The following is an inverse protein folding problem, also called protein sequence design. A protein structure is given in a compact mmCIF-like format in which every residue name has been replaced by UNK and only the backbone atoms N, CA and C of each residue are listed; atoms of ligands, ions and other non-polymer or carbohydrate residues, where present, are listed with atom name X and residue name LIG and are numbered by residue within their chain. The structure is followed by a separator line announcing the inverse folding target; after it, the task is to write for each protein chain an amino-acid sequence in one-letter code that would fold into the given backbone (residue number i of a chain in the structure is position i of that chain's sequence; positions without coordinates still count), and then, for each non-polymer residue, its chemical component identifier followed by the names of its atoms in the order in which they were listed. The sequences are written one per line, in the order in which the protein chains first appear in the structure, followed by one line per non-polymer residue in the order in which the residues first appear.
data_IF_785670787385
#
_entry.id   IF_785670787385
#
_cell.length_a   1.000
_cell.length_b   1.000
_cell.length_c   1.000
_cell.angle_alpha   90.00
_cell.angle_beta   90.00
_cell.angle_gamma   90.00
#
_symmetry.space_group_name_H-M   'P 1'
#
loop_
_entity.id
_entity.type
_entity.pdbx_description
1 polymer ?
#
# COMPACT_ATOMS: atom_id res chain seq x y z
N UNK A 1 11.92 -8.77 16.76
CA UNK A 1 11.53 -7.69 15.87
C UNK A 1 10.59 -8.77 14.67
N UNK A 2 9.43 -8.14 14.34
CA UNK A 2 8.39 -8.92 13.32
C UNK A 2 8.02 -7.74 12.33
N UNK A 3 8.43 -8.14 10.88
CA UNK A 3 8.21 -6.97 9.88
C UNK A 3 6.52 -7.21 9.50
N UNK A 4 5.55 -6.39 9.37
CA UNK A 4 4.44 -6.38 8.85
C UNK A 4 4.38 -5.71 7.94
N UNK A 5 3.69 -6.36 6.61
CA UNK A 5 3.89 -5.66 5.12
C UNK A 5 2.24 -5.70 5.13
N UNK A 6 1.69 -4.51 4.13
CA UNK A 6 0.58 -4.31 3.40
C UNK A 6 0.86 -3.34 2.35
N UNK A 7 -0.49 -3.81 1.52
CA UNK A 7 -0.26 -2.96 -0.22
C UNK A 7 -1.55 -3.71 -0.70
N UNK A 8 -1.28 -3.35 -1.64
CA UNK A 8 -2.20 -4.60 -3.15
C UNK A 8 -1.10 -5.27 -3.60
N UNK A 9 -2.27 -6.08 -5.13
CA UNK A 9 -1.33 -7.60 -5.77
C UNK A 9 0.27 -7.16 -5.91
N UNK A 10 0.68 -5.57 -6.01
CA UNK A 10 1.84 -5.61 -6.28
C UNK A 10 2.52 -5.77 -5.21
N UNK A 11 2.12 -5.94 -3.59
CA UNK A 11 2.78 -6.09 -2.44
C UNK A 11 2.87 -7.82 -1.93
N UNK A 12 1.20 -7.99 -2.06
CA UNK A 12 1.01 -9.37 -2.08
C UNK A 12 2.27 -10.64 -2.92
N UNK A 13 2.78 -9.91 -4.29
CA UNK A 13 3.22 -10.97 -5.36
C UNK A 13 2.43 -11.89 -5.88
N UNK A 14 1.45 -10.91 -6.78
CA UNK A 14 0.49 -11.58 -7.62
C UNK A 14 1.19 -11.94 -8.43
N UNK A 15 0.54 -13.41 -9.38
CA UNK A 15 1.77 -13.96 -10.30
C UNK A 15 3.55 -14.57 -9.92
N UNK A 16 3.59 -14.20 -8.99
CA UNK A 16 4.66 -15.09 -8.36
C UNK A 16 4.33 -16.51 -8.37
N UNK A 17 5.09 -17.47 -8.23
CA UNK A 17 4.52 -19.01 -7.85
C UNK A 17 5.22 -19.43 -6.40
N UNK A 18 6.06 -18.22 -5.55
CA UNK A 18 6.42 -18.57 -3.87
C UNK A 18 6.36 -16.88 -3.29
N UNK A 19 5.44 -16.21 -3.47
CA UNK A 19 5.22 -14.96 -2.98
C UNK A 19 5.71 -14.85 -1.22
N UNK A 20 5.82 -15.94 -0.69
CA UNK A 20 5.81 -15.41 1.02
C UNK A 20 7.67 -16.32 0.54
N UNK A 21 8.53 -16.25 -0.51
CA UNK A 21 9.94 -15.99 -0.30
C UNK A 21 10.45 -14.82 -1.48
N UNK A 22 9.78 -14.82 -2.48
CA UNK A 22 10.24 -13.71 -3.54
C UNK A 22 9.64 -12.76 -3.76
N UNK A 23 8.57 -12.19 -2.84
CA UNK A 23 7.99 -11.20 -2.81
C UNK A 23 8.23 -10.12 -2.06
N UNK A 24 8.74 -8.75 -2.58
CA UNK A 24 9.82 -7.75 -2.00
C UNK A 24 9.59 -7.18 -0.44
N UNK A 25 8.77 -7.39 0.34
CA UNK A 25 8.26 -7.59 1.56
C UNK A 25 9.03 -8.63 1.95
N UNK A 26 8.96 -10.01 1.36
CA UNK A 26 9.67 -11.09 1.99
C UNK A 26 11.19 -11.11 1.70
N UNK A 27 11.83 -10.91 0.48
CA UNK A 27 13.19 -10.45 0.81
C UNK A 27 13.93 -9.41 1.75
N UNK A 28 13.08 -8.79 1.67
CA UNK A 28 13.44 -7.45 2.80
C UNK A 28 13.43 -8.28 4.08
N UNK A 29 12.02 -8.79 4.69
CA UNK A 29 12.07 -8.86 5.89
C UNK A 29 13.48 -10.31 6.13
N UNK A 30 13.84 -11.22 5.00
CA UNK A 30 14.51 -11.96 4.77
C UNK A 30 16.10 -11.41 5.49
N UNK A 31 16.28 -10.24 4.90
CA UNK A 31 17.29 -9.22 5.05
C UNK A 31 17.83 -8.48 6.31
N UNK A 32 16.10 -8.37 6.88
CA UNK A 32 16.33 -7.90 8.38
C UNK A 32 16.42 -9.30 9.49
N UNK A 33 16.13 -9.91 9.19
CA UNK A 33 16.37 -11.39 9.65
C UNK A 33 15.39 -11.35 10.59
N UNK A 34 14.35 -10.89 10.25
CA UNK A 34 12.87 -11.22 11.36
C UNK A 34 11.51 -11.96 10.10
N UNK A 35 10.52 -12.37 10.87
CA UNK A 35 9.59 -12.69 10.10
C UNK A 35 8.35 -11.94 9.79
N UNK A 36 7.99 -12.54 8.08
CA UNK A 36 7.02 -11.79 7.82
C UNK A 36 5.47 -11.84 8.40
N UNK A 37 4.61 -10.86 8.20
CA UNK A 37 3.15 -10.92 8.23
C UNK A 37 2.90 -10.06 7.06
N UNK A 38 2.49 -10.43 5.44
CA UNK A 38 2.19 -9.73 4.64
C UNK A 38 0.68 -9.65 4.99
N UNK A 39 0.09 -9.16 4.65
CA UNK A 39 -1.41 -8.91 4.64
C UNK A 39 -2.11 -8.25 3.51
N UNK A 40 -0.62 -7.47 2.49
CA UNK A 40 -1.17 -7.22 1.62
C UNK A 40 -2.46 -8.53 0.50
N UNK A 41 -3.66 -7.55 -0.48
CA UNK A 41 -4.67 -8.08 -0.90
C UNK A 41 -4.65 -7.32 -2.33
N UNK A 42 -4.94 -8.16 -3.09
CA UNK A 42 -5.35 -8.14 -4.82
C UNK A 42 -6.21 -6.83 -4.78
N UNK A 43 -6.39 -5.99 -5.67
CA UNK A 43 -7.48 -4.80 -5.78
C UNK A 43 -7.42 -4.07 -4.46
N UNK A 44 -7.06 -4.23 -3.52
CA UNK A 44 -6.96 -3.29 -2.27
C UNK A 44 -6.62 -1.65 -2.30
N UNK A 45 -7.49 -1.29 -1.67
CA UNK A 45 -7.11 0.47 -1.60
C UNK A 45 -6.83 0.72 -1.24
N UNK A 46 -6.68 2.62 -1.12
CA UNK A 46 -5.51 2.76 0.16
C UNK A 46 -5.92 2.86 2.00
N UNK A 47 -7.41 3.22 1.71
CA UNK A 47 -8.57 3.09 3.12
C UNK A 47 -8.49 1.81 3.34
N UNK A 48 -8.45 0.52 2.81
CA UNK A 48 -7.88 -0.56 3.40
C UNK A 48 -6.93 -0.47 4.09
N UNK A 49 -5.80 -0.32 3.47
CA UNK A 49 -4.50 -0.10 3.91
C UNK A 49 -4.02 0.46 4.98
N UNK A 50 -4.62 1.52 5.57
CA UNK A 50 -4.79 2.42 6.29
C UNK A 50 -5.17 1.77 7.97
N UNK A 51 -6.69 1.62 7.06
CA UNK A 51 -7.80 0.96 8.78
C UNK A 51 -7.41 -0.10 9.02
N UNK A 52 -6.86 -1.42 8.06
CA UNK A 52 -5.83 -2.46 8.45
C UNK A 52 -4.40 -2.55 9.17
N UNK A 53 -3.76 -1.63 8.97
CA UNK A 53 -2.44 -1.35 9.47
C UNK A 53 -2.76 -0.73 10.79
N UNK A 54 -3.51 -0.15 11.29
CA UNK A 54 -3.77 0.72 12.45
C UNK A 54 -4.17 -0.19 13.59
N UNK A 55 -5.57 -0.52 13.03
CA UNK A 55 -6.07 -1.90 13.56
C UNK A 55 -5.12 -2.98 13.94
N UNK A 56 -4.14 -3.36 13.32
CA UNK A 56 -3.06 -4.51 13.44
C UNK A 56 -2.18 -3.81 14.22
N UNK A 57 -1.62 -2.33 14.66
CA UNK A 57 -0.86 -2.16 15.01
C UNK A 57 -1.32 -1.83 16.36
N UNK A 58 -2.57 -1.00 16.44
CA UNK A 58 -3.38 -1.07 17.71
C UNK A 58 -3.43 -2.15 18.78
N UNK A 59 -3.74 -3.45 17.93
CA UNK A 59 -4.06 -4.61 18.51
C UNK A 59 -2.71 -5.08 19.22
N UNK A 60 -1.65 -5.30 18.18
CA UNK A 60 -0.58 -5.98 18.38
C UNK A 60 0.24 -4.68 19.99
N UNK A 61 0.18 -3.80 19.91
CA UNK A 61 0.78 -2.89 21.22
C UNK A 61 -0.37 -2.88 22.42
N UNK A 62 -1.94 -3.41 22.21
CA UNK A 62 -2.46 -3.01 23.46
C UNK A 62 -2.46 -4.65 23.42
N UNK A 63 -1.96 -6.10 23.36
CA UNK A 63 -1.66 -7.75 23.52
C UNK A 63 -0.05 -7.02 24.06
N UNK A 64 0.53 -6.23 23.88
CA UNK A 64 1.69 -6.16 25.40
C UNK A 64 2.99 -6.20 24.16
N UNK A 65 2.73 -5.89 22.68
CA UNK A 65 3.62 -5.94 21.53
C UNK A 65 4.34 -4.75 21.92
N UNK A 66 6.18 -4.77 21.63
CA UNK A 66 6.98 -3.72 22.07
C UNK A 66 7.41 -3.19 20.17
N UNK A 67 6.72 -1.44 20.34
CA UNK A 67 6.91 -1.29 19.15
C UNK A 67 8.29 -0.70 18.64
N UNK A 68 9.38 -1.42 19.04
CA UNK A 68 11.21 -1.37 18.63
C UNK A 68 11.06 -2.98 18.08
N UNK A 69 10.31 -4.09 18.60
CA UNK A 69 9.62 -5.36 17.88
C UNK A 69 8.94 -5.75 17.08
N UNK A 70 8.31 -3.95 16.03
CA UNK A 70 7.87 -3.91 15.10
C UNK A 70 8.62 -3.06 14.16
N UNK A 71 8.49 -3.67 13.01
CA UNK A 71 8.41 -2.88 11.44
C UNK A 71 7.72 -2.90 10.29
N UNK A 72 6.75 -1.61 9.88
CA UNK A 72 5.99 -1.81 9.28
C UNK A 72 6.20 -0.86 7.57
N UNK A 73 6.21 -2.37 7.06
CA UNK A 73 6.61 -2.19 5.48
C UNK A 73 4.52 -1.89 4.92
N UNK A 74 4.88 -0.14 3.91
CA UNK A 74 3.63 -0.09 3.25
C UNK A 74 3.73 0.31 1.15
N UNK A 75 3.62 -1.07 1.10
CA UNK A 75 3.08 -0.71 -0.29
C UNK A 75 2.31 -0.24 -0.68
N UNK A 76 1.74 1.38 -1.22
CA UNK A 76 0.76 2.38 -1.50
C UNK A 76 -0.23 2.31 -2.91
N UNK A 77 -1.29 2.15 -3.21
CA UNK A 77 -1.34 1.55 -4.25
C UNK A 77 -1.82 2.95 -5.02
N UNK A 78 -2.69 2.94 -6.08
CA UNK A 78 -3.07 4.03 -6.94
C UNK A 78 -3.72 5.04 -6.42
N UNK A 79 -3.80 6.58 -6.24
CA UNK A 79 -4.64 7.12 -5.73
C UNK A 79 -6.27 7.03 -5.55
N UNK A 80 -6.98 6.45 -6.48
CA UNK A 80 -7.99 6.52 -6.87
C UNK A 80 -8.89 5.39 -6.83
N UNK A 81 -8.27 4.13 -5.74
CA UNK A 81 -8.83 3.16 -5.16
C UNK A 81 -9.23 3.81 -3.76
N UNK A 82 -10.76 2.84 -3.02
CA UNK A 82 -11.24 3.69 -2.19
C UNK A 82 -11.91 2.47 -1.16
N UNK A 83 -12.07 2.42 -0.04
CA UNK A 83 -13.26 1.57 0.56
C UNK A 83 -14.71 1.87 0.53
N UNK A 84 -16.04 1.17 0.17
CA UNK A 84 -17.22 1.69 0.29
C UNK A 84 -17.41 -0.08 1.25
N UNK A 85 -18.76 0.31 1.92
CA UNK A 85 -19.62 -0.65 2.73
C UNK A 85 -20.82 -0.85 2.53
N UNK A 86 -21.48 -1.85 2.18
CA UNK A 86 -23.15 -2.30 2.06
C UNK A 86 -23.88 -2.09 3.50
N UNK A 87 -24.65 -0.93 3.25
CA UNK A 87 -25.20 -0.63 4.77
C UNK A 87 -26.00 -2.00 5.45
N UNK A 88 -26.50 -3.00 4.01
CA UNK A 88 -27.26 -4.10 4.90
C UNK A 88 -26.43 -5.29 5.41
N UNK A 89 -24.87 -4.96 5.95
CA UNK A 89 -23.70 -5.86 5.95
C UNK A 89 -23.57 -4.98 7.41
N UNK A 90 -23.91 -3.66 8.07
CA UNK A 90 -23.42 -3.39 9.25
C UNK A 90 -23.12 -4.20 10.17
N UNK A 91 -23.80 -5.56 10.32
CA UNK A 91 -24.11 -6.31 11.21
C UNK A 91 -23.34 -7.25 11.16
N UNK A 92 -22.35 -7.31 10.39
CA UNK A 92 -21.37 -8.80 10.10
C UNK A 92 -20.23 -8.71 10.74
N UNK A 93 -19.70 -9.38 11.58
CA UNK A 93 -18.42 -9.42 12.27
C UNK A 93 -17.13 -9.55 11.58
N UNK A 94 -17.64 -10.19 10.22
CA UNK A 94 -16.41 -10.25 8.96
C UNK A 94 -15.96 -8.82 8.46
N UNK A 95 -14.83 -8.14 8.59
CA UNK A 95 -14.60 -7.01 8.00
C UNK A 95 -14.59 -7.14 6.42
N UNK A 96 -13.71 -8.59 6.32
CA UNK A 96 -14.19 -8.37 4.67
C UNK A 96 -15.29 -8.75 3.62
N UNK A 97 -16.57 -8.89 4.44
CA UNK A 97 -17.84 -8.78 4.20
C UNK A 97 -18.00 -7.46 3.84
N UNK A 98 -18.06 -6.67 4.71
CA UNK A 98 -18.42 -4.89 5.48
C UNK A 98 -17.97 -4.35 3.75
N UNK A 99 -16.48 -4.46 4.37
CA UNK A 99 -15.83 -3.50 3.63
C UNK A 99 -15.40 -3.84 2.08
N UNK A 100 -15.63 -2.96 1.23
CA UNK A 100 -15.71 -3.38 0.17
C UNK A 100 -14.33 -2.31 -0.97
N UNK A 101 -13.45 -3.03 -1.43
CA UNK A 101 -12.31 -2.68 -2.27
C UNK A 101 -13.20 -1.77 -4.31
N UNK A 102 -13.71 -1.02 -3.95
CA UNK A 102 -13.83 0.44 -5.30
C UNK A 102 -13.25 0.48 -6.30
N UNK A 103 -12.41 -0.43 -6.65
CA UNK A 103 -11.68 -0.09 -7.97
C UNK A 103 -12.61 0.53 -9.14
N UNK A 104 -12.00 1.68 -9.61
CA UNK A 104 -11.95 2.40 -10.54
C UNK A 104 -11.86 2.27 -12.29
N UNK A 105 -10.71 1.04 -12.57
CA UNK A 105 -10.27 0.85 -13.48
C UNK A 105 -10.80 -0.68 -13.85
N UNK A 106 -10.93 -1.11 -12.76
CA UNK A 106 -11.01 -3.17 -12.96
C UNK A 106 -12.44 -3.34 -11.76
N UNK A 107 -13.78 -3.39 -12.17
CA UNK A 107 -14.74 -3.78 -11.30
C UNK A 107 -14.26 -5.51 -10.75
N UNK A 108 -14.53 -5.83 -9.66
CA UNK A 108 -14.66 -7.40 -9.29
C UNK A 108 -15.21 -8.20 -10.40
N UNK A 109 -15.05 -9.62 -10.94
CA UNK A 109 -15.42 -10.29 -11.91
C UNK A 109 -17.13 -10.52 -11.49
N UNK A 110 -17.21 -10.47 -9.88
CA UNK A 110 -18.39 -10.66 -9.60
C UNK A 110 -19.45 -9.58 -8.68
N UNK A 111 -18.83 -8.21 -9.17
CA UNK A 111 -19.26 -7.40 -8.58
C UNK A 111 -21.06 -7.19 -8.34
N UNK A 112 -21.61 -6.84 -7.26
CA UNK A 112 -22.84 -6.80 -7.25
C UNK A 112 -23.52 -5.05 -8.59
N UNK A 113 -24.41 -5.41 -8.49
CA UNK A 113 -25.50 -4.56 -9.45
C UNK A 113 -25.10 -2.92 -8.68
N UNK A 114 -25.26 -2.82 -7.45
CA UNK A 114 -25.23 -1.86 -6.67
C UNK A 114 -23.45 -0.85 -6.61
N UNK A 115 -22.80 -2.07 -6.85
CA UNK A 115 -21.30 -1.28 -6.56
C UNK A 115 -21.17 -0.89 -8.18
N UNK A 116 -21.62 -1.59 -9.37
CA UNK A 116 -21.46 -1.44 -10.57
C UNK A 116 -21.94 -0.05 -11.20
N UNK A 117 -23.22 0.23 -10.36
CA UNK A 117 -24.24 1.33 -10.62
C UNK A 117 -23.05 2.59 -9.65
N UNK A 118 -23.05 2.44 -8.59
CA UNK A 118 -22.13 3.37 -7.65
C UNK A 118 -20.70 3.84 -8.43
N UNK A 119 -19.99 2.93 -8.78
CA UNK A 119 -19.28 2.91 -9.93
C UNK A 119 -19.10 3.51 -10.71
N UNK A 120 -19.96 3.46 -11.68
CA UNK A 120 -20.24 3.95 -12.79
C UNK A 120 -20.53 6.22 -12.95
N UNK A 121 -21.69 5.91 -11.43
CA UNK A 121 -21.79 7.46 -11.00
C UNK A 121 -20.55 7.97 -10.31
N UNK A 122 -19.08 7.53 -9.88
CA UNK A 122 -18.89 8.27 -9.71
C UNK A 122 -17.84 8.22 -10.71
N UNK A 123 -17.80 7.42 -11.93
CA UNK A 123 -16.58 7.74 -12.77
C UNK A 123 -17.21 8.61 -13.55
N UNK A 124 -18.03 8.96 -14.15
CA UNK A 124 -18.89 9.99 -14.92
C UNK A 124 -19.01 10.99 -13.97
N UNK A 125 -19.19 11.52 -12.54
CA UNK A 125 -19.98 12.61 -12.21
C UNK A 125 -18.52 13.10 -10.65
N UNK A 126 -17.97 12.23 -10.25
CA UNK A 126 -17.42 12.74 -8.88
C UNK A 126 -15.67 12.29 -9.21
N UNK A 127 -15.38 11.93 -9.93
CA UNK A 127 -14.08 11.53 -10.57
C UNK A 127 -13.02 12.87 -10.59
N UNK A 128 -12.45 12.59 -9.73
CA UNK A 128 -11.19 13.78 -9.84
C UNK A 128 -9.81 13.40 -8.74
N UNK A 129 -8.51 13.68 -10.28
CA UNK A 129 -7.18 13.31 -9.79
C UNK A 129 -6.89 13.64 -8.48
N UNK A 130 -7.51 15.33 -8.34
CA UNK A 130 -7.11 16.45 -7.40
C UNK A 130 -7.72 15.89 -6.37
N UNK A 131 -8.85 15.22 -6.23
CA UNK A 131 -9.62 14.93 -4.87
C UNK A 131 -9.15 13.62 -4.48
N UNK A 132 -8.52 12.71 -5.47
CA UNK A 132 -7.76 10.88 -5.32
C UNK A 132 -6.85 11.19 -4.60
N UNK A 133 -5.91 12.26 -5.37
CA UNK A 133 -4.57 12.88 -4.95
C UNK A 133 -5.00 13.55 -3.40
N UNK A 134 -5.76 14.15 -2.94
CA UNK A 134 -5.51 14.71 -1.57
C UNK A 134 -5.86 13.52 -0.58
N UNK A 135 -7.12 12.38 -0.83
CA UNK A 135 -7.41 11.44 -0.10
C UNK A 135 -6.52 10.61 -0.01
N UNK A 136 -5.41 10.58 -1.13
CA UNK A 136 -4.21 9.76 -0.68
C UNK A 136 -3.06 10.22 -0.20
N UNK A 137 -3.12 11.30 0.08
CA UNK A 137 -1.53 12.20 0.72
C UNK A 137 -2.73 12.39 2.39
N UNK A 138 -3.70 12.36 2.12
CA UNK A 138 -4.35 12.45 3.74
C UNK A 138 -4.02 10.77 4.23
N UNK A 139 -4.67 10.22 3.71
CA UNK A 139 -4.08 8.60 3.75
C UNK A 139 -2.60 8.43 4.54
N UNK A 140 -1.59 8.79 3.45
CA UNK A 140 0.00 9.07 4.00
C UNK A 140 -0.19 9.34 5.39
N UNK A 141 -0.34 10.92 5.53
CA UNK A 141 -0.10 11.91 6.41
C UNK A 141 -0.71 11.52 7.81
N UNK A 142 -1.90 10.60 7.76
CA UNK A 142 -2.38 9.91 8.55
C UNK A 142 -1.66 8.71 9.61
N UNK A 143 -1.29 8.09 8.59
CA UNK A 143 -0.19 6.56 8.89
C UNK A 143 0.54 6.82 9.54
N UNK A 144 1.25 7.60 8.98
CA UNK A 144 2.78 7.96 9.00
C UNK A 144 2.70 8.82 10.25
N UNK A 145 1.81 9.73 10.88
CA UNK A 145 1.85 10.28 12.07
C UNK A 145 1.16 9.42 13.46
N UNK A 146 0.01 8.40 12.90
CA UNK A 146 -0.17 7.46 13.77
C UNK A 146 1.44 6.63 14.26
N UNK A 147 1.86 6.00 13.00
CA UNK A 147 3.02 5.44 13.34
C UNK A 147 4.24 5.77 13.89
N UNK A 148 4.17 7.18 13.92
CA UNK A 148 5.89 7.95 14.27
C UNK A 148 5.19 8.15 16.19
N UNK A 149 3.39 8.41 16.39
CA UNK A 149 3.25 9.07 17.18
C UNK A 149 3.30 7.69 18.56
N UNK A 150 3.13 6.56 17.93
CA UNK A 150 3.33 4.91 18.71
C UNK A 150 4.92 4.77 18.66
N UNK A 151 5.54 5.79 17.45
CA UNK A 151 7.19 4.94 17.92
C UNK A 151 7.30 3.75 17.22
N UNK A 152 6.40 3.64 15.93
CA UNK A 152 6.98 2.27 15.33
C UNK A 152 7.22 2.88 14.19
N UNK A 153 8.80 1.91 13.54
CA UNK A 153 9.47 2.20 12.77
C UNK A 153 8.37 1.54 11.55
N UNK A 154 8.79 2.32 10.35
CA UNK A 154 8.12 2.32 9.15
C UNK A 154 8.96 2.59 7.98
N UNK A 155 8.61 1.70 6.65
CA UNK A 155 8.96 2.42 5.60
C UNK A 155 7.68 2.38 4.75
N UNK A 156 7.47 3.53 3.86
CA UNK A 156 6.94 3.31 2.96
C UNK A 156 7.72 3.58 1.33
N UNK A 157 6.61 2.93 0.72
CA UNK A 157 6.82 2.69 -1.21
C UNK A 157 5.63 3.10 -1.51
N UNK A 158 5.92 3.80 -3.22
CA UNK A 158 4.44 3.60 -4.12
C UNK A 158 4.54 2.78 -4.58
N UNK A 159 3.54 1.77 -4.95
CA UNK A 159 3.40 0.37 -5.24
C UNK A 159 2.94 0.49 -7.15
N UNK A 160 2.05 1.49 -7.33
CA UNK A 160 1.31 2.07 -8.36
C UNK A 160 1.67 3.85 -8.68
N UNK A 161 1.14 3.72 -10.27
CA UNK A 161 1.54 5.63 -10.15
C UNK A 161 0.99 6.19 -9.56
N UNK A 162 1.26 7.27 -9.07
CA UNK A 162 0.07 8.78 -8.94
C UNK A 162 0.17 10.04 -9.92
N UNK A 163 -1.23 10.53 -10.20
CA UNK A 163 -1.39 11.44 -11.29
C UNK A 163 -0.61 12.65 -10.88
N UNK A 164 -0.17 13.23 -11.52
CA UNK A 164 0.61 14.46 -11.63
C UNK A 164 -0.27 15.64 -10.69
N UNK A 165 0.81 15.93 -9.79
CA UNK A 165 0.45 16.96 -8.30
C UNK A 165 -0.33 17.95 -8.68
N UNK A 166 -1.30 18.42 -7.80
CA UNK A 166 -2.38 20.01 -8.41
C UNK A 166 -1.64 20.84 -7.21
N UNK A 167 -1.63 22.12 -8.24
CA UNK A 167 -0.53 23.23 -7.04
C UNK A 167 -1.51 23.20 -5.55
N UNK A 168 -2.56 23.44 -5.60
CA UNK A 168 -3.30 23.27 -3.99
C UNK A 168 -2.61 21.84 -2.96
N UNK A 169 -2.22 20.79 -3.53
CA UNK A 169 -1.72 20.16 -2.88
C UNK A 169 -0.21 19.90 -2.43
N UNK A 170 0.29 21.31 -2.74
CA UNK A 170 1.83 21.33 -2.58
C UNK A 170 2.37 21.65 -0.87
N UNK A 171 1.58 21.98 -0.11
CA UNK A 171 1.56 22.18 0.96
C UNK A 171 1.28 20.46 1.60
N UNK A 172 0.38 19.70 1.33
CA UNK A 172 0.30 18.87 1.91
C UNK A 172 1.33 17.99 1.73
N UNK A 173 1.67 17.79 0.33
CA UNK A 173 3.13 16.94 -0.04
C UNK A 173 4.28 17.22 0.85
N UNK A 174 4.27 18.51 1.24
CA UNK A 174 5.25 18.85 1.81
C UNK A 174 5.28 18.28 3.38
N UNK A 175 4.14 17.65 4.08
CA UNK A 175 4.29 16.80 4.44
C UNK A 175 4.57 15.82 5.23
N UNK A 176 4.44 15.08 4.01
CA UNK A 176 5.58 13.59 3.46
C UNK A 176 6.55 13.06 4.23
N UNK A 177 6.78 12.20 4.84
CA UNK A 177 8.12 12.10 5.33
C UNK A 177 9.07 11.36 4.59
N UNK A 178 9.99 11.92 3.93
CA UNK A 178 10.98 11.55 2.80
C UNK A 178 12.10 10.39 3.53
N UNK A 179 12.12 10.37 4.42
CA UNK A 179 13.49 9.58 4.96
C UNK A 179 12.68 8.07 5.54
N UNK A 180 11.26 8.06 5.67
CA UNK A 180 10.36 7.29 6.08
C UNK A 180 9.79 6.99 4.44
N UNK A 181 9.46 7.42 3.42
CA UNK A 181 8.97 7.00 2.57
C UNK A 181 9.88 6.54 0.94
N UNK A 182 10.56 6.13 0.60
CA UNK A 182 11.13 5.65 -1.04
C UNK A 182 10.34 5.80 -1.96
N UNK A 183 11.26 6.97 -2.88
CA UNK A 183 10.92 7.43 -4.30
C UNK A 183 9.77 8.45 -4.55
N UNK A 184 9.37 8.77 -3.09
CA UNK A 184 8.11 9.82 -3.04
C UNK A 184 8.52 10.78 -4.17
N UNK A 185 9.25 11.14 -4.34
CA UNK A 185 9.13 12.38 -5.14
C UNK A 185 9.86 11.97 -6.45
N UNK A 186 10.11 10.43 -6.78
CA UNK A 186 10.79 9.98 -8.03
C UNK A 186 9.71 9.72 -9.34
N UNK A 187 9.94 10.39 -10.15
CA UNK A 187 9.32 9.99 -11.47
C UNK A 187 9.53 8.06 -11.52
N UNK A 188 10.32 7.11 -11.16
CA UNK A 188 10.60 6.37 -11.48
C UNK A 188 10.43 5.51 -9.92
N UNK A 189 9.63 6.38 -8.85
CA UNK A 189 9.63 5.89 -7.89
C UNK A 189 8.73 4.88 -6.93
N UNK A 190 7.68 4.51 -7.75
CA UNK A 190 6.83 3.28 -8.23
C UNK A 190 7.16 2.24 -8.54
N UNK A 191 7.41 0.90 -7.93
CA UNK A 191 6.88 -0.52 -8.37
C UNK A 191 7.14 -0.95 -9.45
N UNK A 192 5.85 -0.25 -10.03
CA UNK A 192 5.25 -0.92 -11.49
C UNK A 192 6.36 -0.28 -12.44
N UNK A 193 6.51 1.23 -11.91
CA UNK A 193 7.21 2.30 -13.43
C UNK A 193 8.85 1.36 -13.28
N UNK A 194 9.31 1.17 -12.05
CA UNK A 194 10.83 0.54 -11.71
C UNK A 194 10.91 -0.17 -12.37
N UNK A 195 10.00 -1.34 -12.51
CA UNK A 195 10.34 -3.08 -12.83
C UNK A 195 10.24 -2.53 -14.61
N UNK A 196 9.08 -1.83 -14.99
CA UNK A 196 9.05 -1.66 -16.91
C UNK A 196 10.29 -0.71 -17.24
N UNK A 197 10.22 0.27 -15.91
CA UNK A 197 11.69 0.98 -16.77
C UNK A 197 13.26 0.05 -17.06
N UNK A 198 13.39 -0.97 -15.86
CA UNK A 198 14.22 -1.47 -15.77
C UNK A 198 14.49 -2.82 -16.71
N UNK A 199 13.05 -2.94 -17.85
CA UNK A 199 12.82 -4.09 -18.57
C UNK A 199 12.95 -5.65 -17.86
N UNK A 200 12.15 -5.40 -16.68
CA UNK A 200 11.96 -7.09 -15.51
C UNK A 200 10.81 -7.75 -15.99
N UNK A 201 11.07 -8.63 -16.27
CA UNK A 201 10.27 -9.71 -16.67
C UNK A 201 8.61 -9.35 -15.76
N UNK A 202 7.48 -9.73 -16.23
CA UNK A 202 6.02 -9.51 -15.61
C UNK A 202 4.75 -10.77 -16.34
N UNK A 203 4.51 -11.31 -15.10
CA UNK A 203 3.04 -12.08 -15.41
C UNK A 203 2.33 -11.54 -17.05
N UNK A 204 1.00 -12.48 -17.13
CA UNK A 204 0.14 -12.05 -18.24
C UNK A 204 -0.97 -11.10 -17.66
N UNK A 205 -0.98 -10.63 -16.08
CA UNK A 205 -1.68 -9.72 -15.93
C UNK A 205 -0.45 -8.51 -15.69
N UNK A 206 0.31 -8.78 -15.73
CA UNK A 206 1.48 -7.39 -15.65
C UNK A 206 1.88 -6.99 -14.31
N UNK A 207 1.92 -7.99 -13.84
CA UNK A 207 2.80 -7.83 -12.41
C UNK A 207 3.74 -8.42 -12.49
N UNK A 208 5.06 -7.81 -11.59
CA UNK A 208 6.26 -8.12 -12.00
C UNK A 208 6.46 -9.53 -10.95
N UNK A 209 7.46 -10.14 -12.02
CA UNK A 209 8.01 -11.45 -11.20
C UNK A 209 8.91 -11.06 -10.66
N UNK A 210 9.48 -12.58 -10.52
CA UNK A 210 11.03 -12.69 -9.11
C UNK A 210 11.75 -11.84 -9.51
N UNK A 211 12.48 -11.45 -10.89
CA UNK A 211 13.61 -10.66 -10.97
C UNK A 211 13.19 -8.82 -10.86
N UNK A 212 12.08 -8.45 -10.86
CA UNK A 212 11.49 -7.19 -10.85
C UNK A 212 11.50 -7.28 -9.12
N UNK A 213 10.28 -8.15 -8.03
CA UNK A 213 10.70 -7.60 -7.18
C UNK A 213 11.74 -7.66 -6.25
N UNK A 214 12.73 -8.87 -6.47
CA UNK A 214 14.41 -8.69 -6.57
C UNK A 214 14.96 -7.58 -6.19
N UNK A 215 15.16 -6.79 -7.24
CA UNK A 215 15.98 -5.32 -7.43
C UNK A 215 14.87 -4.28 -7.08
N UNK A 216 13.85 -4.48 -6.71
CA UNK A 216 12.83 -3.69 -5.88
C UNK A 216 13.18 -3.60 -4.60
N UNK A 217 13.52 -4.48 -3.62
CA UNK A 217 13.91 -5.42 -2.35
C UNK A 217 15.11 -4.91 -2.23
N UNK A 218 16.06 -4.39 -3.35
CA UNK A 218 17.54 -3.89 -3.18
C UNK A 218 17.21 -2.64 -3.09
N UNK A 219 16.73 -2.25 -4.23
CA UNK A 219 16.55 -0.50 -3.88
C UNK A 219 15.37 0.15 -2.56
N UNK A 220 14.89 -0.43 -2.23
CA UNK A 220 14.48 -0.35 -0.45
C UNK A 220 15.46 -0.35 0.70
N UNK A 221 15.82 -1.32 0.34
CA UNK A 221 16.87 -1.77 1.32
C UNK A 221 17.90 -0.92 1.65
N UNK A 222 18.54 -0.38 0.50
CA UNK A 222 19.62 0.78 0.37
C UNK A 222 18.94 1.81 0.68
N UNK A 223 17.84 2.43 0.93
CA UNK A 223 16.93 3.77 1.41
C UNK A 223 17.17 3.45 3.04
N UNK A 224 16.85 2.16 3.77
CA UNK A 224 16.88 2.11 4.78
C UNK A 224 18.26 1.91 5.74
N UNK A 225 18.79 1.67 4.73
CA UNK A 225 20.68 1.23 5.24
C UNK A 225 21.08 2.60 5.26
N UNK A 226 20.99 3.72 4.35
CA UNK A 226 21.54 4.93 4.41
C UNK A 226 20.62 5.98 5.32
N UNK A 227 19.36 5.47 6.08
CA UNK A 227 18.54 6.44 6.79
C UNK A 227 18.61 5.84 8.25
N UNK A 228 19.01 4.37 8.21
CA UNK A 228 18.65 4.56 9.83
C UNK A 228 19.94 3.71 10.40
N UNK A 229 21.03 3.43 9.52
CA UNK A 229 22.19 2.70 10.48
C UNK A 229 23.17 4.11 11.53
N UNK A 230 22.26 4.86 11.65
CA UNK A 230 22.30 6.05 13.09
C UNK A 230 21.96 5.93 14.51
#
# INVERSE_FOLDING_TARGET
MLVFANGCSMTMGAELVSPETDAWPAILAERMNAPLRNVALGGAGNDRIVRTTMTFVAEYLGSGGATNDLFVLIGWTSPDRREVAFSQEEGTADPDQFWISLQMHFPPQDAPEDLVALRRVIRRSFWSDRESLTRYLTSVISLQSFLAAEGVRHLFTQALPIAQPHPELTMLRKRVRRDRFAGFDDPSGDFLTFVRAGGFPSGPDGHPLRAGHRAWAERLAKHVELRWRR
#
